data_IF_145506216884
#
_entry.id   IF_145506216884
#
_cell.length_a   1.000
_cell.length_b   1.000
_cell.length_c   1.000
_cell.angle_alpha   90.00
_cell.angle_beta   90.00
_cell.angle_gamma   90.00
#
_symmetry.space_group_name_H-M   'P 1'
#
loop_
_entity.id
_entity.type
_entity.pdbx_description
1 polymer ?
#
# COMPACT_ATOMS: atom_id res chain seq x y z
N UNK A 1 16.60 12.50 -38.02
CA UNK A 1 16.95 13.45 -36.90
C UNK A 1 15.81 12.40 -36.02
N UNK A 2 15.86 11.68 -34.86
CA UNK A 2 15.50 11.34 -33.94
C UNK A 2 14.84 11.96 -32.95
N UNK A 3 14.01 13.03 -32.41
CA UNK A 3 13.43 13.93 -31.71
C UNK A 3 13.96 13.18 -29.96
N UNK A 4 14.45 14.10 -29.59
CA UNK A 4 14.37 13.49 -27.96
C UNK A 4 13.53 13.88 -27.32
N UNK A 5 12.35 12.62 -27.11
CA UNK A 5 11.48 12.74 -26.59
C UNK A 5 10.71 13.83 -25.19
N UNK A 6 12.21 14.01 -24.43
CA UNK A 6 11.85 14.51 -23.14
C UNK A 6 11.93 16.08 -23.03
N UNK A 7 11.25 16.92 -22.44
CA UNK A 7 11.64 17.79 -22.26
C UNK A 7 12.87 18.70 -22.01
N UNK A 8 13.66 19.25 -22.50
CA UNK A 8 14.62 19.97 -22.30
C UNK A 8 14.52 20.77 -20.51
N UNK A 9 13.58 21.41 -20.24
CA UNK A 9 12.99 22.08 -18.64
C UNK A 9 13.42 21.44 -17.75
N UNK A 10 13.83 20.10 -17.93
CA UNK A 10 14.43 19.58 -16.56
C UNK A 10 15.66 18.58 -16.65
N UNK A 11 16.13 19.27 -17.94
CA UNK A 11 18.09 18.98 -18.22
C UNK A 11 18.68 19.67 -16.97
N UNK A 12 19.93 18.74 -16.56
CA UNK A 12 20.40 18.92 -15.48
C UNK A 12 19.94 20.16 -14.47
N UNK A 13 18.58 20.04 -13.80
CA UNK A 13 18.33 20.44 -12.60
C UNK A 13 18.80 19.29 -11.71
N UNK A 14 18.19 19.72 -10.34
CA UNK A 14 18.63 19.10 -9.12
C UNK A 14 19.79 17.69 -9.11
N UNK A 15 20.70 17.89 -9.87
CA UNK A 15 21.67 16.89 -9.93
C UNK A 15 23.00 17.51 -8.82
N UNK A 16 22.78 18.30 -8.17
CA UNK A 16 23.40 18.72 -6.77
C UNK A 16 24.44 17.43 -6.62
N UNK A 17 23.74 16.08 -6.28
CA UNK A 17 24.14 14.86 -5.24
C UNK A 17 25.00 14.43 -6.71
N UNK A 18 24.81 14.00 -7.56
CA UNK A 18 25.66 13.94 -8.81
C UNK A 18 27.21 14.45 -8.75
N UNK A 19 27.49 15.73 -8.39
CA UNK A 19 28.40 16.28 -7.77
C UNK A 19 29.21 15.53 -6.94
N UNK A 20 28.79 14.62 -5.96
CA UNK A 20 30.00 14.07 -5.14
C UNK A 20 30.39 12.75 -5.43
N UNK A 21 30.29 12.41 -6.50
CA UNK A 21 30.54 11.06 -7.20
C UNK A 21 31.97 11.86 -8.72
N UNK A 22 32.90 11.43 -8.74
CA UNK A 22 33.59 12.21 -9.42
C UNK A 22 33.45 11.31 -11.14
N UNK A 23 33.04 10.12 -10.98
CA UNK A 23 32.25 9.65 -12.25
C UNK A 23 30.95 10.22 -12.83
N UNK A 24 29.91 10.81 -11.77
CA UNK A 24 29.18 11.17 -11.83
C UNK A 24 28.33 12.99 -12.81
N UNK A 25 30.16 13.62 -11.86
CA UNK A 25 29.75 14.89 -12.38
C UNK A 25 29.63 15.26 -13.77
N UNK A 26 30.46 14.46 -14.83
CA UNK A 26 29.96 14.99 -16.28
C UNK A 26 28.67 14.18 -16.85
N UNK A 27 28.30 13.66 -16.01
CA UNK A 27 26.87 13.14 -16.55
C UNK A 27 25.76 14.32 -16.00
N UNK A 28 25.84 14.90 -15.05
CA UNK A 28 25.38 16.12 -14.37
C UNK A 28 24.26 16.73 -15.04
N UNK A 29 25.23 17.46 -16.43
CA UNK A 29 24.40 18.62 -17.25
C UNK A 29 23.31 17.56 -18.20
N UNK A 30 23.31 16.24 -18.50
CA UNK A 30 22.49 15.54 -19.59
C UNK A 30 21.56 14.93 -18.92
N UNK A 31 21.36 14.50 -17.83
CA UNK A 31 20.58 14.17 -16.73
C UNK A 31 18.94 14.82 -16.85
N UNK A 32 18.00 13.92 -16.79
CA UNK A 32 16.49 14.59 -16.42
C UNK A 32 15.95 13.81 -15.47
N UNK A 33 15.35 14.39 -14.33
CA UNK A 33 15.10 13.47 -12.64
C UNK A 33 13.97 13.44 -13.42
N UNK A 34 13.17 11.93 -13.04
CA UNK A 34 11.85 11.67 -13.44
C UNK A 34 11.50 11.02 -11.85
N UNK A 35 10.08 11.20 -11.47
CA UNK A 35 9.05 10.71 -10.54
C UNK A 35 8.84 9.25 -11.19
N UNK A 36 9.14 7.94 -10.87
CA UNK A 36 8.83 6.83 -11.18
C UNK A 36 7.85 6.75 -9.83
N UNK A 37 5.97 6.06 -10.22
CA UNK A 37 5.42 5.85 -9.63
C UNK A 37 5.96 4.06 -9.69
N UNK A 38 6.02 3.43 -8.46
CA UNK A 38 5.55 2.01 -7.95
C UNK A 38 4.90 1.31 -9.27
N UNK A 39 5.52 0.58 -9.91
CA UNK A 39 4.90 0.18 -10.87
C UNK A 39 3.89 -1.28 -9.95
N UNK A 40 3.60 -1.01 -8.77
CA UNK A 40 2.84 -1.81 -8.77
C UNK A 40 2.71 -1.22 -6.82
N UNK A 41 1.13 -1.76 -6.25
CA UNK A 41 0.68 -1.06 -5.27
C UNK A 41 1.30 -1.28 -4.13
N UNK A 42 1.86 -0.42 -2.86
CA UNK A 42 3.01 -0.83 -1.86
C UNK A 42 1.66 -0.93 -0.75
N UNK A 43 1.02 -2.62 -0.94
CA UNK A 43 0.62 -2.50 0.83
C UNK A 43 1.18 -2.21 1.79
N UNK A 44 1.96 -1.24 2.27
CA UNK A 44 2.02 -0.31 3.53
C UNK A 44 2.32 0.83 3.48
N UNK A 45 2.09 1.52 2.44
CA UNK A 45 2.17 2.90 2.37
C UNK A 45 0.76 3.17 1.50
N UNK A 46 0.24 2.13 0.38
CA UNK A 46 -1.47 2.50 0.02
C UNK A 46 -2.19 1.42 0.58
N UNK A 47 -3.33 1.80 1.31
CA UNK A 47 -4.45 0.78 0.96
C UNK A 47 -5.15 0.28 -0.20
N UNK A 48 -4.22 -0.52 -0.97
CA UNK A 48 -4.85 -1.54 -2.02
C UNK A 48 -5.83 -2.17 -1.37
N UNK A 49 -7.30 -1.31 -1.76
CA UNK A 49 -8.22 -2.07 -1.41
C UNK A 49 -8.89 -3.06 -2.01
N UNK A 50 -8.71 -4.10 -0.59
CA UNK A 50 -9.41 -5.41 -1.36
C UNK A 50 -10.51 -4.99 -0.74
N UNK A 51 -11.29 -5.40 -2.09
CA UNK A 51 -12.80 -5.73 -2.47
C UNK A 51 -13.81 -5.63 -1.07
N UNK A 52 -14.36 -4.74 -0.57
CA UNK A 52 -15.16 -4.81 1.04
C UNK A 52 -15.92 -6.12 1.03
N UNK A 53 -16.32 -6.78 -0.34
CA UNK A 53 -16.93 -7.85 -0.88
C UNK A 53 -16.00 -9.16 -0.35
N UNK A 54 -14.83 -9.00 -0.96
CA UNK A 54 -14.15 -9.93 -0.79
C UNK A 54 -14.34 -10.73 1.10
N UNK A 55 -13.89 -9.49 1.51
CA UNK A 55 -14.08 -9.98 2.95
C UNK A 55 -15.06 -11.05 3.43
N UNK A 56 -14.57 -12.18 4.37
CA UNK A 56 -15.19 -13.51 4.74
C UNK A 56 -15.23 -13.52 6.46
N UNK A 57 -16.22 -13.98 6.98
CA UNK A 57 -16.34 -14.03 8.60
C UNK A 57 -14.88 -15.08 9.07
N UNK A 58 -14.44 -14.88 9.90
CA UNK A 58 -13.33 -15.35 10.17
C UNK A 58 -13.53 -16.70 11.07
N UNK A 59 -14.36 -16.99 11.59
CA UNK A 59 -15.13 -18.38 11.60
C UNK A 59 -15.85 -18.86 10.40
N UNK A 60 -16.78 -19.23 9.92
CA UNK A 60 -17.47 -19.93 9.00
C UNK A 60 -17.15 -19.60 7.63
N UNK A 61 -16.19 -18.53 7.40
CA UNK A 61 -15.98 -18.08 6.00
C UNK A 61 -17.05 -17.80 5.25
N UNK A 62 -18.12 -17.51 5.56
CA UNK A 62 -19.14 -17.05 4.95
C UNK A 62 -19.19 -15.75 4.49
N UNK A 63 -20.51 -15.16 3.97
CA UNK A 63 -20.52 -13.76 3.24
C UNK A 63 -21.34 -12.61 4.87
N UNK A 64 -21.02 -11.63 4.59
CA UNK A 64 -21.76 -10.52 5.66
C UNK A 64 -23.12 -10.67 5.17
N UNK A 65 -23.97 -11.15 6.32
CA UNK A 65 -25.56 -10.36 5.71
C UNK A 65 -26.30 -9.29 6.27
N UNK A 66 -26.46 -8.08 6.55
CA UNK A 66 -25.57 -7.45 4.92
C UNK A 66 -24.47 -6.95 4.95
N UNK A 67 -23.86 -7.19 5.69
CA UNK A 67 -22.39 -6.97 6.00
C UNK A 67 -21.55 -7.62 7.06
N UNK A 68 -20.42 -7.64 7.11
CA UNK A 68 -19.64 -8.33 8.31
C UNK A 68 -19.31 -7.18 9.42
N UNK A 69 -19.43 -7.33 10.42
CA UNK A 69 -18.53 -6.65 11.43
C UNK A 69 -17.88 -6.50 12.33
N UNK A 70 -16.80 -5.95 12.50
CA UNK A 70 -15.54 -5.86 12.80
C UNK A 70 -15.62 -6.29 14.49
N UNK A 71 -14.46 -6.41 14.90
CA UNK A 71 -14.38 -6.41 16.60
C UNK A 71 -14.31 -4.87 16.92
N UNK A 72 -15.36 -4.67 17.98
CA UNK A 72 -15.02 -3.28 18.41
C UNK A 72 -13.96 -2.68 18.76
N UNK A 73 -13.12 -3.56 19.86
CA UNK A 73 -11.91 -3.53 20.68
C UNK A 73 -10.51 -2.80 19.26
N UNK A 74 -10.78 -4.14 18.73
CA UNK A 74 -9.01 -4.55 17.90
C UNK A 74 -9.30 -4.05 16.56
N UNK A 75 -10.49 -3.82 16.00
CA UNK A 75 -10.58 -3.79 14.64
C UNK A 75 -10.22 -4.30 13.35
N UNK A 76 -9.20 -5.92 13.87
CA UNK A 76 -8.56 -6.54 13.36
C UNK A 76 -9.50 -7.76 12.63
N UNK A 77 -10.49 -7.97 13.27
CA UNK A 77 -11.25 -9.19 12.78
C UNK A 77 -12.66 -8.84 12.57
N UNK A 78 -13.23 -9.82 11.74
CA UNK A 78 -15.02 -9.46 10.79
C UNK A 78 -15.37 -10.69 11.08
N UNK A 79 -16.82 -10.64 11.37
CA UNK A 79 -17.51 -11.91 11.67
C UNK A 79 -19.15 -11.44 11.01
N UNK A 80 -19.79 -12.62 10.44
CA UNK A 80 -20.84 -12.28 9.97
C UNK A 80 -22.08 -12.21 10.75
N UNK A 81 -21.75 -12.44 12.40
CA UNK A 81 -22.93 -12.33 13.56
C UNK A 81 -22.25 -12.77 15.23
N UNK A 82 -23.24 -12.08 15.89
CA UNK A 82 -22.59 -12.29 17.17
C UNK A 82 -22.13 -14.20 17.87
N UNK A 83 -22.88 -14.86 17.13
CA UNK A 83 -22.71 -16.21 17.59
C UNK A 83 -21.21 -16.64 16.83
N UNK A 84 -20.63 -16.21 15.83
CA UNK A 84 -19.22 -16.27 15.44
C UNK A 84 -18.46 -15.32 16.35
N UNK A 85 -18.50 -14.17 16.63
CA UNK A 85 -17.63 -13.75 17.38
C UNK A 85 -17.67 -14.45 19.29
N UNK A 86 -18.65 -14.91 19.46
CA UNK A 86 -18.67 -15.67 20.90
C UNK A 86 -17.73 -16.86 20.74
N UNK A 87 -18.18 -17.73 19.67
CA UNK A 87 -17.16 -19.02 19.11
C UNK A 87 -16.02 -18.41 19.57
N UNK A 88 -15.35 -17.72 18.57
CA UNK A 88 -14.02 -17.20 18.44
C UNK A 88 -13.32 -16.77 19.73
N UNK A 89 -14.02 -15.80 20.55
CA UNK A 89 -13.81 -15.38 21.80
C UNK A 89 -12.73 -15.67 22.78
N UNK A 90 -13.05 -17.40 22.82
CA UNK A 90 -12.41 -18.00 23.63
C UNK A 90 -10.98 -18.30 23.27
N UNK A 91 -10.83 -17.94 21.67
CA UNK A 91 -9.02 -17.66 21.64
C UNK A 91 -9.07 -15.79 20.69
N UNK A 92 -9.62 -15.57 20.32
CA UNK A 92 -9.52 -14.27 20.11
C UNK A 92 -9.39 -13.63 21.32
N UNK A 93 -9.75 -13.29 22.74
CA UNK A 93 -9.92 -12.55 23.82
C UNK A 93 -8.29 -12.43 24.06
N UNK A 94 -7.23 -13.72 24.03
CA UNK A 94 -5.92 -13.56 24.35
C UNK A 94 -5.34 -12.57 23.31
N UNK A 95 -5.34 -11.74 21.96
CA UNK A 95 -4.91 -11.26 20.83
C UNK A 95 -5.72 -10.28 20.90
N UNK A 96 -6.65 -9.66 21.66
CA UNK A 96 -7.19 -8.66 21.09
C UNK A 96 -7.03 -7.62 22.33
N UNK A 97 -6.62 -6.75 21.07
CA UNK A 97 -6.44 -5.15 21.74
C UNK A 97 -5.97 -4.40 20.42
N UNK A 98 -6.38 -3.04 21.38
CA UNK A 98 -6.80 -1.60 20.27
C UNK A 98 -5.73 -1.61 19.52
#
# INVERSE_FOLDING_TARGET
MEKNPLCSCGRGKDVEGMNKVNMWKPLAPYVTRIALSPLFAVSYLETVGRDPEAYRCFVCRGKGKPKLKMCTVCKKVRYCSSECQKKDWKVHKLRCKA
#
